data_IF_280306698757
#
_entry.id   IF_280306698757
#
_cell.length_a   1.000
_cell.length_b   1.000
_cell.length_c   1.000
_cell.angle_alpha   90.00
_cell.angle_beta   90.00
_cell.angle_gamma   90.00
#
_symmetry.space_group_name_H-M   'P 1'
#
loop_
_entity.id
_entity.type
_entity.pdbx_description
1 polymer ?
#
# COMPACT_ATOMS: atom_id res chain seq x y z
N UNK A 1 45.76 31.02 12.67
CA UNK A 1 44.42 31.56 11.65
C UNK A 1 44.32 30.56 10.90
N UNK A 2 43.56 30.37 10.11
CA UNK A 2 42.62 28.98 11.06
C UNK A 2 41.55 27.95 10.29
N UNK A 3 41.36 27.61 10.52
CA UNK A 3 40.98 26.13 10.30
C UNK A 3 39.81 26.60 9.15
N UNK A 4 39.62 25.78 7.78
CA UNK A 4 38.41 26.12 7.21
C UNK A 4 37.71 25.02 7.25
N UNK A 5 36.51 25.15 8.06
CA UNK A 5 35.83 24.29 8.93
C UNK A 5 34.85 23.42 7.46
N UNK A 6 35.04 22.04 7.49
CA UNK A 6 34.22 21.15 7.18
C UNK A 6 32.97 21.56 7.63
N UNK A 7 32.48 22.26 6.30
CA UNK A 7 30.60 22.19 6.41
C UNK A 7 29.95 20.65 5.19
N UNK A 8 30.12 19.43 5.61
CA UNK A 8 29.10 18.46 5.21
C UNK A 8 27.84 19.19 5.36
N UNK A 9 27.54 19.59 4.30
CA UNK A 9 26.30 19.72 3.69
C UNK A 9 25.41 18.74 3.89
N UNK A 10 24.89 18.31 5.21
CA UNK A 10 24.20 17.26 4.65
C UNK A 10 23.50 16.41 3.64
N UNK A 11 24.00 15.61 2.97
CA UNK A 11 22.83 15.52 1.58
C UNK A 11 22.11 14.78 1.74
N UNK A 12 20.76 15.75 0.66
CA UNK A 12 19.87 15.40 1.53
C UNK A 12 18.61 13.60 1.64
N UNK A 13 20.02 12.77 0.87
CA UNK A 13 20.01 11.75 1.25
C UNK A 13 20.26 10.66 2.65
N UNK A 14 21.24 11.70 3.44
CA UNK A 14 21.16 11.35 4.52
C UNK A 14 20.25 11.26 5.89
N UNK A 15 19.79 12.62 6.08
CA UNK A 15 18.35 12.17 6.72
C UNK A 15 17.45 11.60 6.07
N UNK A 16 16.91 11.57 4.85
CA UNK A 16 16.07 10.07 4.35
C UNK A 16 16.33 8.90 5.02
N UNK A 17 17.62 8.25 5.04
CA UNK A 17 18.01 7.23 5.26
C UNK A 17 18.02 6.94 6.94
N UNK A 18 18.66 7.86 7.59
CA UNK A 18 18.31 7.87 9.09
C UNK A 18 16.62 7.87 9.31
N UNK A 19 15.86 8.77 8.87
CA UNK A 19 14.65 8.68 9.43
C UNK A 19 13.66 7.48 8.65
N UNK A 20 14.29 6.94 7.50
CA UNK A 20 13.73 5.67 7.30
C UNK A 20 14.36 4.45 8.02
N UNK A 21 15.16 4.64 8.57
CA UNK A 21 15.83 3.37 10.03
C UNK A 21 15.11 3.64 10.84
N UNK A 22 15.00 4.70 11.60
CA UNK A 22 14.20 4.48 12.29
C UNK A 22 12.36 4.35 12.04
N UNK A 23 11.89 4.48 11.21
CA UNK A 23 11.11 4.49 10.95
C UNK A 23 10.56 2.52 10.35
N UNK A 24 11.26 2.10 10.09
CA UNK A 24 11.60 0.60 10.07
C UNK A 24 11.65 -0.35 11.21
N UNK A 25 12.47 -0.07 11.98
CA UNK A 25 12.86 0.25 13.49
C UNK A 25 11.40 0.66 14.51
N UNK A 26 10.70 1.70 14.58
CA UNK A 26 9.36 1.58 15.02
C UNK A 26 8.52 0.77 14.44
N UNK A 27 8.02 0.20 13.04
CA UNK A 27 7.25 -0.71 12.49
C UNK A 27 7.57 -1.80 13.40
N UNK A 28 8.67 -2.50 13.61
CA UNK A 28 8.96 -3.61 14.01
C UNK A 28 8.55 -3.49 15.31
N UNK A 29 9.46 -2.56 16.04
CA UNK A 29 8.47 -2.82 17.37
C UNK A 29 7.19 -2.37 17.53
N UNK A 30 6.31 -2.47 16.82
CA UNK A 30 4.78 -2.60 16.66
C UNK A 30 4.26 -3.67 15.46
N UNK A 31 5.17 -4.80 15.20
CA UNK A 31 4.46 -6.12 14.93
C UNK A 31 5.01 -6.33 13.19
N UNK A 32 5.50 -5.26 12.53
CA UNK A 32 5.32 -4.74 11.26
C UNK A 32 6.91 -4.49 11.06
N UNK A 33 7.35 -5.40 10.05
CA UNK A 33 8.07 -5.04 9.31
C UNK A 33 8.53 -5.20 7.93
N UNK A 34 9.41 -4.11 7.95
CA UNK A 34 9.22 -3.24 6.35
C UNK A 34 11.48 -2.74 6.03
N UNK A 35 11.21 -2.91 4.98
CA UNK A 35 12.59 -2.59 4.35
C UNK A 35 12.93 -1.22 4.76
N UNK A 36 14.15 -0.66 5.08
CA UNK A 36 14.87 0.72 4.78
C UNK A 36 14.00 1.18 3.68
N UNK A 37 14.81 0.57 2.78
CA UNK A 37 14.04 1.05 1.55
C UNK A 37 12.87 1.30 0.99
N UNK A 38 12.03 0.83 1.30
CA UNK A 38 10.21 1.01 1.52
C UNK A 38 10.02 2.16 2.38
N UNK A 39 10.85 2.18 3.69
CA UNK A 39 10.55 2.97 4.55
C UNK A 39 10.67 4.79 3.57
N UNK A 40 12.09 4.53 3.20
CA UNK A 40 12.52 5.63 2.31
C UNK A 40 11.33 6.09 1.01
N UNK A 41 11.17 5.45 0.31
CA UNK A 41 9.96 5.42 -0.38
C UNK A 41 8.18 6.16 0.45
N UNK A 42 8.00 5.53 1.29
CA UNK A 42 6.64 6.01 2.22
C UNK A 42 7.25 7.23 2.86
N UNK A 43 8.24 7.76 3.10
CA UNK A 43 8.81 9.01 4.25
C UNK A 43 8.88 10.05 2.82
N UNK A 44 9.26 9.38 1.71
CA UNK A 44 9.45 10.45 0.11
C UNK A 44 7.90 10.88 0.29
N UNK A 45 7.14 10.30 -0.09
CA UNK A 45 5.87 9.96 -0.59
C UNK A 45 4.95 10.62 0.32
N UNK A 46 5.13 10.91 1.81
CA UNK A 46 4.57 11.79 2.45
C UNK A 46 5.06 12.79 2.48
N UNK A 47 6.11 13.22 2.40
CA UNK A 47 7.02 14.72 2.94
C UNK A 47 6.58 15.09 1.27
N UNK A 48 6.78 14.49 0.21
CA UNK A 48 5.85 15.25 -1.21
C UNK A 48 4.32 15.43 -0.54
N UNK A 49 3.36 14.55 -0.25
CA UNK A 49 2.08 14.97 0.17
C UNK A 49 2.42 16.05 1.22
N UNK A 50 2.90 16.51 1.95
CA UNK A 50 2.69 17.89 3.17
C UNK A 50 3.19 18.86 2.20
N UNK A 51 4.62 18.67 1.75
CA UNK A 51 5.27 19.91 0.58
C UNK A 51 3.75 20.38 -0.43
N UNK A 52 3.37 19.79 -1.20
CA UNK A 52 2.34 19.87 -2.17
C UNK A 52 0.64 20.66 -1.25
N UNK A 53 0.45 20.01 -0.26
CA UNK A 53 -0.49 20.50 0.60
C UNK A 53 -0.65 21.67 1.37
N UNK A 54 0.83 22.25 1.80
CA UNK A 54 1.07 23.36 2.42
C UNK A 54 1.23 24.23 1.31
N UNK A 55 1.77 24.09 0.39
CA UNK A 55 2.62 24.96 -0.50
C UNK A 55 3.99 25.46 0.04
N UNK A 56 4.54 24.02 0.79
CA UNK A 56 6.26 24.61 1.13
C UNK A 56 7.27 23.75 0.58
N UNK A 57 8.59 23.98 1.06
CA UNK A 57 9.38 23.18 -0.05
C UNK A 57 9.13 22.03 0.34
N UNK A 58 9.72 20.72 -0.23
CA UNK A 58 10.37 19.89 0.73
C UNK A 58 11.19 19.51 2.20
N UNK A 59 12.12 20.56 1.72
CA UNK A 59 12.87 20.87 2.73
C UNK A 59 12.05 21.55 3.92
N UNK A 60 11.72 22.25 3.96
CA UNK A 60 10.35 22.54 4.84
C UNK A 60 9.36 21.57 5.55
N UNK A 61 9.11 20.78 4.46
CA UNK A 61 8.31 19.40 4.97
C UNK A 61 8.81 18.55 5.89
N UNK A 62 10.42 17.98 4.97
CA UNK A 62 11.20 17.51 5.94
C UNK A 62 11.64 18.36 7.22
N UNK A 63 11.84 19.94 7.78
CA UNK A 63 11.68 20.52 9.22
C UNK A 63 10.57 19.97 9.95
N UNK A 64 9.57 20.21 9.58
CA UNK A 64 8.34 19.81 10.15
C UNK A 64 8.20 18.39 11.15
N UNK A 65 9.17 17.41 10.88
CA UNK A 65 8.95 15.92 10.79
C UNK A 65 10.06 15.67 11.84
N UNK A 66 9.60 16.16 12.89
CA UNK A 66 10.77 15.04 14.22
C UNK A 66 10.00 14.14 14.66
N UNK A 67 11.11 13.24 15.85
CA UNK A 67 10.95 12.29 16.31
C UNK A 67 9.79 11.82 16.47
N UNK A 68 8.44 12.84 17.08
CA UNK A 68 6.63 12.64 17.57
C UNK A 68 6.36 12.72 16.38
N UNK A 69 6.57 13.44 15.12
CA UNK A 69 5.81 13.05 13.74
C UNK A 69 6.11 11.49 12.80
N UNK A 70 7.44 11.10 13.46
CA UNK A 70 7.87 9.80 12.95
C UNK A 70 7.42 8.49 13.57
N UNK A 71 7.39 9.20 15.32
CA UNK A 71 6.50 8.00 15.53
C UNK A 71 4.89 7.82 15.11
N UNK A 72 4.32 8.65 15.81
CA UNK A 72 2.53 8.76 15.01
C UNK A 72 2.68 8.52 13.28
N UNK A 73 3.91 8.61 12.64
CA UNK A 73 3.65 8.08 11.27
C UNK A 73 3.97 6.63 11.60
N UNK A 74 4.89 5.99 12.09
CA UNK A 74 4.76 4.71 12.41
C UNK A 74 3.39 3.92 13.21
N UNK A 75 2.96 4.59 13.74
CA UNK A 75 1.53 4.62 14.10
C UNK A 75 0.35 3.94 12.98
N UNK A 76 0.58 4.90 12.49
CA UNK A 76 -0.88 5.31 11.21
C UNK A 76 -0.71 4.22 9.85
N UNK A 77 1.41 4.04 9.99
CA UNK A 77 1.58 2.81 8.96
C UNK A 77 1.02 1.28 9.34
N UNK A 78 1.31 1.05 10.41
CA UNK A 78 0.87 -0.08 11.53
C UNK A 78 -0.65 0.11 11.55
N UNK A 79 -1.31 0.97 11.97
CA UNK A 79 -2.97 0.73 12.18
C UNK A 79 -3.47 0.38 10.62
N UNK A 80 -2.57 0.83 9.64
CA UNK A 80 -3.69 1.02 7.76
C UNK A 80 -3.25 0.00 7.62
N UNK A 81 -2.21 -1.01 7.75
CA UNK A 81 -1.55 -2.20 7.66
C UNK A 81 -2.34 -3.59 8.51
N UNK A 82 -2.51 -3.13 9.16
CA UNK A 82 -3.15 -4.07 10.24
C UNK A 82 -4.73 -4.24 9.93
N UNK A 83 -6.06 -2.88 9.53
CA UNK A 83 -7.18 -3.19 8.38
C UNK A 83 -6.67 -4.21 7.38
N UNK A 84 -6.00 -4.69 6.94
CA UNK A 84 -5.82 -5.73 6.00
C UNK A 84 -5.69 -7.22 6.50
N UNK A 85 -5.47 -7.27 7.49
CA UNK A 85 -5.49 -8.43 8.91
C UNK A 85 -4.68 -9.25 8.07
N UNK A 86 -2.98 -9.35 7.66
CA UNK A 86 -2.46 -9.77 6.90
C UNK A 86 -2.10 -10.92 7.62
N UNK A 87 -1.90 -12.14 6.48
CA UNK A 87 -1.49 -13.59 6.41
C UNK A 87 -2.98 -13.83 7.38
N UNK A 88 -4.28 -12.85 7.54
CA UNK A 88 -5.37 -13.67 8.17
C UNK A 88 -6.20 -14.47 7.16
N UNK A 89 -7.11 -15.37 7.85
CA UNK A 89 -7.57 -16.22 6.53
C UNK A 89 -9.22 -15.47 6.39
N UNK A 90 -9.14 -14.73 5.15
CA UNK A 90 -10.00 -14.09 4.88
C UNK A 90 -11.63 -14.69 5.31
N UNK A 91 -11.80 -15.52 4.78
CA UNK A 91 -12.87 -16.66 5.07
C UNK A 91 -13.57 -16.80 6.41
N UNK A 92 -12.86 -16.51 7.45
CA UNK A 92 -13.23 -16.45 8.73
C UNK A 92 -13.51 -15.29 9.28
N UNK A 93 -13.40 -14.17 8.68
CA UNK A 93 -13.34 -12.55 8.60
C UNK A 93 -15.14 -12.41 8.41
N UNK A 94 -15.55 -11.64 9.09
CA UNK A 94 -16.69 -10.63 8.90
C UNK A 94 -16.92 -10.33 7.61
N UNK A 95 -17.86 -10.68 6.96
CA UNK A 95 -18.71 -10.01 5.74
C UNK A 95 -19.39 -8.62 6.20
N UNK A 96 -18.91 -7.80 6.16
CA UNK A 96 -19.64 -6.37 6.71
C UNK A 96 -19.23 -5.43 5.81
N UNK A 97 -18.66 -5.58 4.27
CA UNK A 97 -18.54 -5.18 3.05
C UNK A 97 -19.87 -5.21 2.04
N UNK A 98 -20.20 -4.65 1.64
CA UNK A 98 -20.78 -4.76 0.08
C UNK A 98 -20.52 -4.49 -0.88
N UNK A 99 -20.20 -4.66 -2.10
CA UNK A 99 -20.30 -4.97 -3.66
C UNK A 99 -21.14 -5.16 -4.62
N UNK A 100 -21.49 -4.55 -5.19
CA UNK A 100 -22.09 -5.07 -7.25
C UNK A 100 -21.68 -6.19 -7.43
N UNK A 101 -22.17 -6.87 -7.65
CA UNK A 101 -21.39 -8.06 -8.60
C UNK A 101 -20.49 -7.77 -9.71
N UNK A 102 -20.87 -6.14 -10.84
CA UNK A 102 -20.07 -5.87 -11.75
C UNK A 102 -18.66 -5.25 -10.99
N UNK A 103 -19.04 -4.71 -9.98
CA UNK A 103 -17.94 -3.71 -8.83
C UNK A 103 -16.81 -5.12 -8.95
N UNK A 104 -17.44 -6.25 -8.40
CA UNK A 104 -16.49 -7.59 -8.15
C UNK A 104 -15.56 -7.81 -9.38
N UNK A 105 -16.71 -7.54 -10.34
CA UNK A 105 -16.41 -8.49 -11.93
C UNK A 105 -14.96 -7.79 -12.10
N UNK A 106 -15.15 -5.89 -11.66
CA UNK A 106 -14.09 -5.33 -12.12
C UNK A 106 -12.52 -5.57 -11.47
N UNK A 107 -13.03 -6.17 -10.32
CA UNK A 107 -11.72 -6.25 -9.14
C UNK A 107 -11.05 -7.52 -9.41
N UNK A 108 -11.39 -8.29 -10.11
CA UNK A 108 -11.40 -9.33 -10.36
C UNK A 108 -10.82 -9.49 -11.97
N UNK A 109 -10.89 -8.43 -12.83
CA UNK A 109 -10.47 -8.60 -14.44
C UNK A 109 -8.80 -7.43 -13.58
N UNK A 110 -9.17 -6.86 -12.51
CA UNK A 110 -8.08 -6.04 -12.15
C UNK A 110 -6.87 -7.02 -11.46
N UNK A 111 -7.18 -7.99 -11.19
CA UNK A 111 -6.12 -9.04 -10.40
C UNK A 111 -5.80 -9.71 -11.28
N UNK A 112 -6.57 -10.12 -12.10
CA UNK A 112 -6.10 -10.98 -13.67
C UNK A 112 -4.99 -10.50 -14.16
N UNK A 113 -5.49 -8.50 -14.40
CA UNK A 113 -4.27 -8.21 -15.28
C UNK A 113 -3.14 -7.84 -14.23
N UNK A 114 -3.31 -7.58 -13.09
CA UNK A 114 -2.08 -7.22 -12.54
C UNK A 114 -0.94 -8.57 -11.98
N UNK A 115 -1.67 -9.99 -11.77
CA UNK A 115 -1.03 -10.93 -12.42
C UNK A 115 0.22 -11.00 -13.66
N UNK A 116 -0.68 -10.57 -14.66
CA UNK A 116 0.41 -10.77 -16.25
C UNK A 116 0.74 -9.43 -16.10
N UNK A 117 0.66 -8.73 -15.87
CA UNK A 117 1.77 -7.41 -15.14
C UNK A 117 3.00 -7.90 -14.35
N UNK A 118 2.53 -8.82 -13.29
CA UNK A 118 3.76 -9.08 -12.60
C UNK A 118 4.93 -10.02 -13.60
N UNK A 119 3.98 -11.11 -14.07
CA UNK A 119 4.74 -11.76 -14.74
C UNK A 119 5.56 -11.14 -16.01
N UNK A 120 5.52 -9.66 -16.43
CA UNK A 120 5.68 -9.06 -17.45
C UNK A 120 7.27 -8.18 -17.04
N UNK A 121 7.29 -7.79 -15.78
CA UNK A 121 8.03 -6.71 -15.19
C UNK A 121 9.41 -7.91 -14.60
N UNK A 122 10.48 -7.08 -15.17
CA UNK A 122 11.85 -7.60 -15.53
C UNK A 122 12.51 -7.09 -14.54
N UNK A 123 11.87 -6.32 -13.42
CA UNK A 123 12.48 -5.39 -12.40
C UNK A 123 12.00 -6.56 -11.01
N UNK A 124 11.27 -7.40 -11.17
CA UNK A 124 11.02 -8.39 -10.16
C UNK A 124 11.77 -9.50 -10.06
N UNK A 125 12.26 -9.84 -9.20
CA UNK A 125 13.22 -11.24 -8.73
C UNK A 125 12.10 -12.11 -8.64
N UNK A 126 12.41 -13.54 -8.76
CA UNK A 126 11.72 -14.31 -8.85
C UNK A 126 11.23 -14.65 -7.68
N UNK A 127 11.07 -14.89 -6.79
CA UNK A 127 10.57 -15.15 -5.34
C UNK A 127 9.85 -13.93 -5.13
N UNK A 128 9.59 -12.59 -4.95
CA UNK A 128 8.83 -11.59 -5.48
C UNK A 128 7.76 -11.84 -6.17
N UNK A 129 8.18 -12.33 -7.56
CA UNK A 129 7.44 -12.91 -8.40
C UNK A 129 6.10 -14.30 -7.81
N UNK A 130 6.70 -15.19 -7.44
CA UNK A 130 5.92 -16.36 -6.88
C UNK A 130 5.09 -15.74 -5.55
N UNK A 131 6.16 -14.99 -4.89
CA UNK A 131 5.29 -14.28 -3.51
C UNK A 131 3.57 -13.69 -4.41
N UNK A 132 4.00 -12.55 -5.06
CA UNK A 132 2.45 -11.94 -5.60
C UNK A 132 1.49 -12.61 -6.46
N UNK A 133 2.69 -13.78 -7.31
CA UNK A 133 1.87 -14.88 -7.99
C UNK A 133 0.76 -15.71 -7.02
N UNK A 134 0.97 -16.41 -5.99
CA UNK A 134 0.59 -16.88 -4.51
C UNK A 134 -0.91 -15.74 -4.36
N UNK A 135 -0.56 -14.88 -3.81
CA UNK A 135 -1.29 -13.56 -3.18
C UNK A 135 -2.55 -13.33 -4.05
N UNK A 136 -1.99 -12.72 -4.95
CA UNK A 136 -2.95 -12.93 -6.00
C UNK A 136 -4.21 -13.79 -6.83
N UNK A 137 -3.63 -15.13 -6.68
CA UNK A 137 -4.48 -16.08 -7.14
C UNK A 137 -5.32 -16.63 -6.06
N UNK A 138 -4.77 -16.31 -4.74
CA UNK A 138 -5.65 -16.50 -3.34
C UNK A 138 -6.78 -15.65 -3.82
N UNK A 139 -6.54 -14.31 -3.85
CA UNK A 139 -7.45 -13.34 -3.81
C UNK A 139 -8.70 -13.35 -5.56
N UNK A 140 -8.49 -13.89 -6.33
CA UNK A 140 -8.97 -14.49 -7.13
C UNK A 140 -10.51 -15.42 -6.61
N UNK A 141 -8.99 -16.51 -6.09
CA UNK A 141 -10.37 -17.74 -5.44
C UNK A 141 -10.96 -17.20 -5.03
N UNK A 142 -10.46 -16.81 -3.52
CA UNK A 142 -11.72 -15.88 -2.43
C UNK A 142 -12.83 -14.93 -2.88
N UNK A 143 -12.34 -14.52 -4.19
CA UNK A 143 -13.55 -13.19 -4.39
C UNK A 143 -14.15 -14.52 -5.47
N UNK A 144 -14.20 -15.35 -6.53
CA UNK A 144 -15.14 -16.47 -6.76
C UNK A 144 -16.25 -16.97 -5.87
N UNK A 145 -15.11 -17.77 -4.83
CA UNK A 145 -15.76 -18.04 -3.88
C UNK A 145 -17.13 -17.39 -2.82
N UNK A 146 -16.60 -16.39 -2.87
CA UNK A 146 -17.58 -15.05 -1.73
C UNK A 146 -18.68 -14.94 -2.61
N UNK A 147 -18.14 -14.98 -4.14
CA UNK A 147 -19.83 -14.22 -5.44
C UNK A 147 -20.38 -15.92 -5.00
N UNK A 148 -19.52 -17.12 -5.51
CA UNK A 148 -20.27 -17.94 -5.75
C UNK A 148 -21.67 -18.19 -4.27
N UNK A 149 -21.31 -17.72 -3.28
CA UNK A 149 -22.17 -18.17 -2.33
C UNK A 149 -23.55 -16.49 -2.26
N UNK A 150 -23.11 -15.86 -2.61
CA UNK A 150 -23.79 -14.66 -2.94
C UNK A 150 -25.59 -15.39 -3.77
N UNK A 151 -26.56 -15.72 -2.72
CA UNK A 151 -27.73 -16.22 -3.78
C UNK A 151 -28.66 -14.94 -4.68
N UNK A 152 -28.10 -13.93 -4.34
CA UNK A 152 -29.14 -13.05 -5.05
C UNK A 152 -28.45 -11.33 -4.57
N UNK A 153 -28.45 -10.52 -5.44
CA UNK A 153 -27.65 -8.93 -5.08
C UNK A 153 -26.46 -8.92 -5.20
N UNK A 154 -25.71 -7.69 -4.26
CA UNK A 154 -24.48 -7.29 -3.81
C UNK A 154 -23.70 -8.51 -3.13
N UNK A 155 -22.67 -8.73 -3.38
CA UNK A 155 -21.46 -10.00 -2.70
C UNK A 155 -21.31 -8.88 -1.28
N UNK A 156 -21.39 -9.74 -0.29
CA UNK A 156 -21.09 -9.70 1.18
C UNK A 156 -19.33 -10.34 1.24
N UNK A 157 -18.36 -9.28 1.29
CA UNK A 157 -16.99 -9.55 1.76
C UNK A 157 -16.24 -9.10 3.14
N UNK A 158 -15.51 -9.71 3.14
CA UNK A 158 -14.34 -9.01 4.22
C UNK A 158 -13.88 -7.57 3.89
N UNK A 159 -14.45 -6.72 4.82
CA UNK A 159 -13.26 -5.38 4.53
C UNK A 159 -11.65 -5.62 3.42
N UNK A 160 -11.50 -6.45 4.87
CA UNK A 160 -10.08 -6.87 4.88
C UNK A 160 -9.48 -7.27 3.38
N UNK A 161 -10.56 -8.41 2.44
CA UNK A 161 -10.13 -8.69 0.95
C UNK A 161 -10.04 -7.39 -0.04
N UNK A 162 -10.78 -6.64 0.29
CA UNK A 162 -10.94 -5.21 -0.47
C UNK A 162 -9.49 -4.24 -0.08
N UNK A 163 -9.15 -4.03 1.09
CA UNK A 163 -8.19 -3.42 1.16
C UNK A 163 -6.86 -4.30 0.98
N UNK A 164 -6.86 -5.35 0.80
CA UNK A 164 -5.80 -6.50 0.06
C UNK A 164 -5.76 -6.48 -1.35
N UNK A 165 -7.18 -6.09 -2.03
CA UNK A 165 -7.08 -5.86 -3.64
C UNK A 165 -6.65 -4.42 -4.15
N UNK A 166 -6.97 -3.56 -2.73
CA UNK A 166 -6.52 -1.78 -3.23
C UNK A 166 -4.97 -1.85 -3.13
N UNK A 167 -4.33 -2.54 -2.05
CA UNK A 167 -2.82 -2.69 -1.73
C UNK A 167 -2.15 -3.32 -3.60
N UNK A 168 -2.57 -4.59 -3.68
CA UNK A 168 -2.30 -4.78 -4.83
C UNK A 168 -2.48 -4.32 -6.25
N UNK A 169 -3.08 -3.60 -5.88
CA UNK A 169 -3.45 -2.37 -7.33
C UNK A 169 -2.72 -1.61 -7.70
N UNK A 170 -2.75 -0.68 -6.41
CA UNK A 170 -1.90 -0.14 -6.44
C UNK A 170 -0.15 -0.16 -6.48
N UNK A 171 0.85 -1.18 -5.51
CA UNK A 171 1.70 -1.62 -6.24
C UNK A 171 1.99 -1.95 -7.45
N UNK A 172 1.48 -2.77 -8.21
CA UNK A 172 1.27 -2.87 -9.41
C UNK A 172 1.17 -1.89 -10.15
N UNK A 173 0.39 -1.25 -9.99
CA UNK A 173 0.25 -0.03 -10.73
C UNK A 173 1.52 1.14 -10.47
N UNK A 174 2.81 0.74 -9.71
CA UNK A 174 3.53 1.66 -9.51
C UNK A 174 4.90 0.84 -9.97
N UNK A 175 4.70 -0.51 -10.22
CA UNK A 175 5.83 -1.25 -11.24
C UNK A 175 5.39 -1.46 -12.22
N UNK A 176 4.44 -1.29 -12.88
CA UNK A 176 4.19 -1.53 -13.96
C UNK A 176 4.41 -0.67 -14.88
N UNK A 177 5.41 -0.72 -16.07
CA UNK A 177 5.26 0.38 -17.16
C UNK A 177 4.51 0.54 -18.55
N UNK A 178 3.44 0.17 -18.12
CA UNK A 178 1.89 0.62 -18.95
C UNK A 178 1.32 1.63 -18.44
N UNK A 179 1.52 2.26 -18.85
CA UNK A 179 0.44 3.48 -18.04
C UNK A 179 -0.89 3.89 -18.28
N UNK A 180 -0.97 3.10 -18.77
CA UNK A 180 -3.25 3.00 -18.85
C UNK A 180 -3.44 2.00 -18.32
N UNK A 181 -2.74 0.91 -18.10
CA UNK A 181 -3.08 0.01 -16.80
C UNK A 181 -2.66 0.46 -15.61
N UNK A 182 -1.80 1.41 -15.32
CA UNK A 182 -0.91 1.87 -14.00
C UNK A 182 -2.46 2.52 -13.70
N UNK A 183 -2.72 3.37 -14.63
CA UNK A 183 -4.22 4.80 -14.33
C UNK A 183 -5.35 4.00 -14.04
N UNK A 184 -5.35 2.68 -14.84
CA UNK A 184 -6.56 2.18 -14.47
C UNK A 184 -6.79 1.16 -12.98
N UNK A 185 -5.53 0.49 -12.55
CA UNK A 185 -5.66 0.16 -11.54
C UNK A 185 -5.36 1.17 -10.19
N UNK A 186 -5.00 2.18 -10.46
CA UNK A 186 -5.29 2.85 -9.53
C UNK A 186 -6.40 3.66 -9.30
N UNK A 187 -7.39 3.78 -10.59
CA UNK A 187 -8.81 3.89 -10.26
C UNK A 187 -9.72 2.65 -9.38
N UNK A 188 -9.13 1.91 -9.73
CA UNK A 188 -9.91 0.48 -9.20
C UNK A 188 -9.38 -0.19 -7.44
N UNK A 189 -7.87 0.50 -7.12
CA UNK A 189 -7.69 0.70 -6.27
C UNK A 189 -8.36 1.72 -4.88
N UNK A 190 -9.13 2.73 -5.59
CA UNK A 190 -9.98 3.69 -4.85
C UNK A 190 -11.27 2.79 -4.89
N UNK A 191 -12.20 2.29 -5.98
CA UNK A 191 -13.01 1.73 -5.99
C UNK A 191 -13.09 0.34 -4.84
N UNK A 192 -12.08 -0.17 -4.38
CA UNK A 192 -11.32 -1.48 -3.68
C UNK A 192 -11.72 -0.71 -2.00
N UNK A 193 -10.77 0.39 -2.31
CA UNK A 193 -10.85 1.65 -0.78
C UNK A 193 -12.15 1.56 -0.44
N UNK A 194 -12.91 1.94 -1.45
CA UNK A 194 -14.33 2.41 -0.93
C UNK A 194 -15.83 1.63 -0.63
N UNK A 195 -15.20 0.01 -1.26
CA UNK A 195 -15.89 -1.20 -0.89
C UNK A 195 -15.78 -1.34 0.45
N UNK A 196 -14.49 -1.49 1.00
CA UNK A 196 -14.20 -1.79 2.10
C UNK A 196 -14.89 -1.37 3.38
N UNK A 197 -15.24 0.47 3.10
CA UNK A 197 -15.87 0.90 4.03
C UNK A 197 -16.90 0.11 4.65
N UNK A 198 -18.18 -0.09 5.74
CA UNK A 198 -19.20 -0.58 5.79
C UNK A 198 -20.18 0.28 5.43
N UNK A 199 -21.65 0.08 4.95
CA UNK A 199 -22.17 0.85 4.86
C UNK A 199 -23.01 1.37 6.42
N UNK A 200 -23.14 2.78 6.82
CA UNK A 200 -23.49 3.25 7.96
C UNK A 200 -24.72 3.00 8.04
N UNK A 201 -25.40 1.82 8.51
CA UNK A 201 -26.65 1.79 9.15
C UNK A 201 -27.65 2.19 10.15
#
# INVERSE_FOLDING_TARGET
>A
MGKARDRGEGEPGGWLRQAATRLAALADDRGMTISVAAAESLLRERLSRIADRLGISWHQAQRSFDVSALDAFADRLVATFATEEPGGDLFSLPRTAQISVSGLGRLIAGLAESLLACERTAALEDDERAARRLEITELLSVAGLMQSESSQGDVSAPPAMFLRIARIFTTVADLTDQPELANTLRRDAIRARTAAVPEMN
#
